data_IF_480240775110
#
_entry.id   IF_480240775110
#
_cell.length_a   1.000
_cell.length_b   1.000
_cell.length_c   1.000
_cell.angle_alpha   90.00
_cell.angle_beta   90.00
_cell.angle_gamma   90.00
#
_symmetry.space_group_name_H-M   'P 1'
#
loop_
_entity.id
_entity.type
_entity.pdbx_description
1 polymer ?
2 water ?
#
# COMPACT_ATOMS: atom_id res chain seq x y z
N UNK A 1 -1.55 17.96 0.60
CA UNK A 1 -2.21 17.62 -0.66
C UNK A 1 -3.69 17.36 -0.47
N UNK A 2 -4.30 16.56 -1.31
CA UNK A 2 -5.69 16.15 -1.04
C UNK A 2 -5.64 14.64 -1.06
N UNK A 3 -6.52 14.03 -0.28
CA UNK A 3 -6.60 12.57 -0.17
C UNK A 3 -8.05 12.16 -0.03
N UNK A 4 -8.32 10.89 -0.30
CA UNK A 4 -9.71 10.44 -0.08
C UNK A 4 -10.02 10.23 1.45
N UNK A 5 -11.28 10.31 1.87
CA UNK A 5 -11.66 10.01 3.28
C UNK A 5 -12.64 8.85 3.49
N UNK A 6 -12.29 8.00 4.45
CA UNK A 6 -13.04 6.79 4.80
C UNK A 6 -14.37 6.47 4.20
N UNK A 7 -15.39 6.61 5.06
CA UNK A 7 -16.74 6.16 4.85
C UNK A 7 -17.11 6.42 3.49
N UNK A 8 -17.17 7.70 3.15
CA UNK A 8 -17.62 8.15 1.83
C UNK A 8 -16.60 8.19 0.79
N UNK A 9 -15.35 8.06 1.18
CA UNK A 9 -14.26 8.17 0.21
C UNK A 9 -14.40 9.43 -0.65
N UNK A 10 -14.31 10.65 -0.08
CA UNK A 10 -14.42 11.89 -0.90
C UNK A 10 -13.16 12.70 -0.69
N UNK A 11 -13.05 13.88 -1.26
CA UNK A 11 -11.80 14.57 -1.04
C UNK A 11 -11.74 15.54 0.15
N UNK A 12 -10.56 15.63 0.74
CA UNK A 12 -10.38 16.54 1.84
C UNK A 12 -8.96 16.91 1.68
N UNK A 13 -8.68 18.13 2.13
CA UNK A 13 -7.41 18.82 2.01
C UNK A 13 -6.57 18.71 3.28
N UNK A 14 -5.42 18.07 3.14
CA UNK A 14 -4.53 17.86 4.27
C UNK A 14 -4.03 19.17 4.89
N UNK A 15 -3.45 19.08 6.07
CA UNK A 15 -2.87 20.26 6.69
C UNK A 15 -1.34 20.15 6.51
N UNK A 16 -0.56 21.12 6.98
CA UNK A 16 0.89 21.02 6.74
C UNK A 16 1.34 19.79 7.43
N UNK A 17 2.21 19.01 6.83
CA UNK A 17 2.68 17.85 7.58
C UNK A 17 2.06 16.57 7.06
N UNK A 18 0.79 16.68 6.64
CA UNK A 18 0.06 15.56 6.08
C UNK A 18 0.25 15.68 4.57
N UNK A 19 1.42 15.17 4.17
CA UNK A 19 1.94 15.15 2.80
C UNK A 19 1.62 13.84 2.09
N UNK A 20 1.17 12.85 2.89
CA UNK A 20 0.87 11.50 2.43
C UNK A 20 -0.57 10.98 2.64
N UNK A 21 -1.13 10.31 1.64
CA UNK A 21 -2.46 9.71 1.79
C UNK A 21 -2.40 8.19 2.14
N UNK A 22 -3.41 7.67 2.81
CA UNK A 22 -3.36 6.23 3.03
C UNK A 22 -4.69 5.54 2.95
N UNK A 23 -4.58 4.24 2.76
CA UNK A 23 -5.75 3.38 2.75
C UNK A 23 -5.40 2.19 3.65
N UNK A 24 -6.14 2.05 4.72
CA UNK A 24 -5.74 0.98 5.58
C UNK A 24 -6.88 0.07 5.90
N UNK A 25 -6.66 -1.20 5.61
CA UNK A 25 -7.69 -2.22 5.87
C UNK A 25 -7.38 -3.05 7.10
N UNK A 26 -8.05 -2.80 8.20
CA UNK A 26 -7.67 -3.70 9.27
C UNK A 26 -8.73 -4.67 9.82
N UNK A 27 -8.24 -5.77 10.40
CA UNK A 27 -9.11 -6.85 10.96
C UNK A 27 -9.42 -6.87 12.47
N UNK A 28 -10.72 -6.98 12.78
CA UNK A 28 -11.23 -7.13 14.14
C UNK A 28 -11.31 -8.66 14.29
N UNK A 29 -11.72 -9.11 15.47
CA UNK A 29 -11.93 -10.53 15.81
C UNK A 29 -12.96 -11.09 14.79
N UNK A 30 -13.63 -10.20 14.06
CA UNK A 30 -14.61 -10.69 13.11
C UNK A 30 -14.26 -10.36 11.69
N UNK A 31 -12.97 -10.31 11.37
CA UNK A 31 -12.59 -9.97 10.01
C UNK A 31 -13.27 -10.88 9.06
N UNK A 32 -13.11 -12.19 9.27
CA UNK A 32 -13.81 -13.19 8.41
C UNK A 32 -15.33 -13.07 8.10
N UNK A 33 -16.16 -12.43 8.89
CA UNK A 33 -17.55 -12.39 8.44
C UNK A 33 -18.05 -10.98 8.04
N UNK A 34 -17.48 -10.00 8.75
CA UNK A 34 -17.76 -8.58 8.61
C UNK A 34 -16.88 -8.14 7.47
N UNK A 35 -15.59 -8.25 7.66
CA UNK A 35 -14.63 -7.86 6.67
C UNK A 35 -13.79 -6.95 7.46
N UNK A 36 -12.74 -6.53 6.83
CA UNK A 36 -11.80 -5.59 7.39
C UNK A 36 -12.46 -4.25 7.50
N UNK A 37 -11.87 -3.49 8.40
CA UNK A 37 -12.23 -2.11 8.72
C UNK A 37 -11.25 -1.16 7.99
N UNK A 38 -11.83 -0.47 7.00
CA UNK A 38 -11.13 0.47 6.15
C UNK A 38 -11.07 1.88 6.72
N UNK A 39 -9.97 2.53 6.45
CA UNK A 39 -9.75 3.86 6.91
C UNK A 39 -8.75 4.62 6.01
N UNK A 40 -9.25 5.62 5.30
CA UNK A 40 -8.37 6.40 4.45
C UNK A 40 -8.36 7.89 4.80
N UNK A 41 -7.29 8.60 4.47
CA UNK A 41 -7.23 10.03 4.75
C UNK A 41 -5.79 10.54 4.70
N UNK A 42 -5.59 11.67 5.39
CA UNK A 42 -4.31 12.31 5.41
C UNK A 42 -3.33 11.91 6.52
N UNK A 43 -2.25 11.23 6.20
CA UNK A 43 -1.31 10.97 7.26
C UNK A 43 -0.01 11.82 7.11
N UNK A 44 0.84 11.92 8.13
CA UNK A 44 2.08 12.70 8.06
C UNK A 44 3.22 11.82 7.85
N UNK A 45 2.98 10.55 8.19
CA UNK A 45 3.92 9.46 8.05
C UNK A 45 3.12 8.29 7.54
N UNK A 46 3.76 7.17 7.20
CA UNK A 46 3.02 5.98 6.80
C UNK A 46 3.04 5.11 8.04
N UNK A 47 1.86 4.82 8.60
CA UNK A 47 1.79 3.96 9.75
C UNK A 47 2.45 2.60 9.55
N UNK A 48 3.31 2.29 10.49
CA UNK A 48 4.01 1.05 10.54
C UNK A 48 2.95 -0.04 10.49
N UNK A 49 3.27 -1.05 9.68
CA UNK A 49 2.43 -2.22 9.35
C UNK A 49 2.11 -3.25 10.48
N UNK A 50 0.95 -3.09 11.13
CA UNK A 50 0.48 -3.94 12.24
C UNK A 50 0.07 -5.26 11.66
N UNK A 51 0.48 -6.35 12.31
CA UNK A 51 0.19 -7.73 11.88
C UNK A 51 -1.29 -8.03 11.56
N UNK A 52 -2.19 -7.32 12.23
CA UNK A 52 -3.62 -7.40 12.01
C UNK A 52 -4.16 -6.76 10.71
N UNK A 53 -3.32 -6.28 9.81
CA UNK A 53 -3.94 -5.67 8.65
C UNK A 53 -3.97 -6.57 7.44
N UNK A 54 -4.98 -6.35 6.61
CA UNK A 54 -5.13 -7.09 5.44
C UNK A 54 -4.38 -6.27 4.43
N UNK A 55 -4.00 -5.04 4.80
CA UNK A 55 -3.22 -4.16 3.90
C UNK A 55 -3.21 -2.72 4.18
N UNK A 56 -2.05 -2.15 3.81
CA UNK A 56 -1.65 -0.74 3.90
C UNK A 56 -1.27 -0.35 2.46
N UNK A 57 -1.52 0.92 2.15
CA UNK A 57 -1.33 1.58 0.86
C UNK A 57 -0.97 2.98 1.30
N UNK A 58 0.24 3.42 0.96
CA UNK A 58 0.70 4.76 1.31
C UNK A 58 1.24 5.35 0.02
N UNK A 59 0.61 6.44 -0.43
CA UNK A 59 0.97 7.12 -1.69
C UNK A 59 0.93 8.68 -1.64
N UNK A 60 2.00 9.32 -2.18
CA UNK A 60 2.20 10.78 -2.24
C UNK A 60 1.68 11.21 -3.61
N UNK A 61 0.40 11.56 -3.73
CA UNK A 61 -0.22 11.92 -4.98
C UNK A 61 -1.65 12.29 -4.62
N UNK A 62 -2.31 13.24 -5.25
CA UNK A 62 -3.60 13.53 -4.60
C UNK A 62 -4.61 12.46 -4.76
N UNK A 63 -5.35 12.18 -3.70
CA UNK A 63 -6.38 11.18 -3.81
C UNK A 63 -5.80 9.86 -4.37
N UNK A 64 -4.52 9.61 -4.10
CA UNK A 64 -4.00 8.41 -4.64
C UNK A 64 -4.50 7.23 -3.82
N UNK A 65 -4.85 7.47 -2.56
CA UNK A 65 -5.34 6.39 -1.69
C UNK A 65 -6.73 5.86 -2.03
N UNK A 66 -6.79 5.12 -3.13
CA UNK A 66 -8.03 4.51 -3.57
C UNK A 66 -7.66 3.19 -4.17
N UNK B 1 2.77 -16.82 0.53
CA UNK B 1 1.56 -17.13 -0.16
C UNK B 1 2.09 -17.23 -1.52
N UNK B 2 1.32 -16.74 -2.48
CA UNK B 2 1.77 -16.69 -3.85
C UNK B 2 1.64 -15.20 -4.03
N UNK B 3 2.73 -14.52 -4.33
CA UNK B 3 2.57 -13.10 -4.54
C UNK B 3 2.99 -12.83 -5.93
N UNK B 4 2.47 -11.71 -6.48
CA UNK B 4 2.83 -11.20 -7.81
C UNK B 4 4.29 -10.79 -7.90
N UNK B 5 4.93 -10.99 -9.03
CA UNK B 5 6.37 -10.70 -9.13
C UNK B 5 6.81 -9.65 -10.17
N UNK B 6 7.56 -8.68 -9.68
CA UNK B 6 8.04 -7.55 -10.50
C UNK B 6 8.19 -7.44 -12.02
N UNK B 7 9.14 -8.17 -12.61
CA UNK B 7 9.42 -7.96 -14.06
C UNK B 7 8.13 -8.29 -14.75
N UNK B 8 7.74 -9.55 -14.64
CA UNK B 8 6.52 -10.01 -15.23
C UNK B 8 5.20 -10.14 -14.47
N UNK B 9 5.23 -10.04 -13.16
CA UNK B 9 3.99 -10.20 -12.45
C UNK B 9 3.35 -11.54 -12.69
N UNK B 10 4.07 -12.60 -12.41
CA UNK B 10 3.44 -13.89 -12.47
C UNK B 10 3.52 -14.16 -11.01
N UNK B 11 2.54 -14.86 -10.50
CA UNK B 11 2.50 -15.33 -9.13
C UNK B 11 3.68 -16.31 -8.82
N UNK B 12 4.16 -16.35 -7.57
CA UNK B 12 5.24 -17.24 -7.17
C UNK B 12 5.04 -17.31 -5.66
N UNK B 13 5.04 -18.56 -5.15
CA UNK B 13 4.82 -18.79 -3.73
C UNK B 13 5.99 -18.35 -2.94
N UNK B 14 5.66 -17.51 -1.97
CA UNK B 14 6.72 -17.02 -1.17
C UNK B 14 7.49 -18.15 -0.51
N UNK B 15 8.77 -17.91 -0.34
CA UNK B 15 9.61 -18.85 0.30
C UNK B 15 8.98 -18.88 1.65
N UNK B 16 8.69 -20.13 2.04
CA UNK B 16 8.06 -20.49 3.30
C UNK B 16 8.46 -19.51 4.42
N UNK B 17 7.49 -18.82 5.03
CA UNK B 17 7.80 -17.86 6.05
C UNK B 17 7.64 -16.39 5.53
N UNK B 18 7.43 -16.17 4.22
CA UNK B 18 7.26 -14.76 3.70
C UNK B 18 5.81 -14.67 3.27
N UNK B 19 4.97 -13.97 4.02
CA UNK B 19 3.52 -13.98 3.79
C UNK B 19 2.85 -12.74 3.26
N UNK B 20 3.63 -11.71 3.13
CA UNK B 20 3.05 -10.52 2.70
C UNK B 20 3.74 -10.22 1.43
N UNK B 21 2.91 -9.78 0.52
CA UNK B 21 3.28 -9.34 -0.82
C UNK B 21 3.43 -7.81 -0.83
N UNK B 22 4.25 -7.22 -1.69
CA UNK B 22 4.21 -5.74 -1.74
C UNK B 22 4.37 -5.34 -3.17
N UNK B 23 3.94 -4.11 -3.41
CA UNK B 23 4.10 -3.38 -4.70
C UNK B 23 4.74 -2.05 -4.31
N UNK B 24 5.91 -1.80 -4.88
CA UNK B 24 6.60 -0.54 -4.70
C UNK B 24 6.67 0.20 -6.08
N UNK B 25 6.82 1.50 -6.02
CA UNK B 25 6.88 2.35 -7.23
C UNK B 25 7.50 3.60 -6.80
N UNK B 26 8.66 3.92 -7.39
CA UNK B 26 9.33 5.18 -7.18
C UNK B 26 9.63 5.76 -8.56
N UNK B 27 9.99 7.03 -8.64
CA UNK B 27 10.34 7.53 -9.97
C UNK B 27 11.84 7.58 -10.09
N UNK B 28 12.36 7.49 -11.31
CA UNK B 28 13.78 7.75 -11.51
C UNK B 28 13.69 8.81 -12.63
N UNK B 29 14.82 9.17 -13.25
CA UNK B 29 14.90 10.17 -14.37
C UNK B 29 13.97 9.80 -15.51
N UNK B 30 13.93 8.54 -15.91
CA UNK B 30 13.03 8.27 -17.01
C UNK B 30 11.65 8.17 -16.41
N UNK B 31 11.34 8.86 -15.29
CA UNK B 31 9.96 8.74 -14.76
C UNK B 31 8.84 9.36 -15.63
N UNK B 32 9.24 9.84 -16.84
CA UNK B 32 8.46 10.53 -17.90
C UNK B 32 8.58 9.88 -19.28
N UNK B 33 9.53 8.97 -19.44
CA UNK B 33 9.76 8.23 -20.69
C UNK B 33 9.13 6.84 -20.47
N UNK B 34 9.01 6.47 -19.18
CA UNK B 34 8.46 5.17 -18.82
C UNK B 34 7.51 5.13 -17.62
N UNK B 35 7.80 5.94 -16.64
CA UNK B 35 6.95 5.84 -15.50
C UNK B 35 7.87 5.35 -14.43
N UNK B 36 7.30 5.21 -13.28
CA UNK B 36 8.10 4.75 -12.17
C UNK B 36 8.51 3.29 -12.32
N UNK B 37 9.60 3.04 -11.62
CA UNK B 37 10.16 1.70 -11.48
C UNK B 37 9.18 0.93 -10.56
N UNK B 38 8.63 -0.16 -11.06
CA UNK B 38 7.70 -0.92 -10.25
C UNK B 38 8.30 -2.28 -9.89
N UNK B 39 8.45 -2.48 -8.59
CA UNK B 39 8.99 -3.71 -8.03
C UNK B 39 7.89 -4.42 -7.11
N UNK B 40 7.51 -5.66 -7.40
CA UNK B 40 6.49 -6.37 -6.56
C UNK B 40 6.88 -7.77 -6.18
N UNK B 41 6.76 -8.09 -4.90
CA UNK B 41 7.09 -9.44 -4.43
C UNK B 41 6.66 -9.97 -3.03
N UNK B 42 7.52 -10.85 -2.51
CA UNK B 42 7.28 -11.46 -1.23
C UNK B 42 8.18 -10.79 -0.29
N UNK B 43 7.69 -10.58 0.90
CA UNK B 43 8.53 -10.09 1.94
C UNK B 43 8.22 -10.85 3.31
N UNK B 44 8.86 -10.42 4.42
CA UNK B 44 8.70 -10.96 5.78
C UNK B 44 7.96 -9.87 6.56
N UNK B 45 8.51 -8.66 6.47
CA UNK B 45 7.96 -7.45 7.05
C UNK B 45 7.69 -6.31 5.99
N UNK B 46 6.57 -5.60 6.13
CA UNK B 46 6.23 -4.58 5.15
C UNK B 46 7.35 -3.57 5.20
N UNK B 47 7.76 -3.11 4.03
CA UNK B 47 8.86 -2.19 3.92
C UNK B 47 8.63 -0.83 4.50
N UNK B 48 9.74 -0.23 4.91
CA UNK B 48 9.64 1.06 5.52
C UNK B 48 9.21 2.13 4.53
N UNK B 49 8.22 2.97 4.91
CA UNK B 49 7.87 4.01 3.98
C UNK B 49 9.09 4.87 3.66
N UNK B 50 9.13 5.30 2.42
CA UNK B 50 10.28 6.03 2.01
C UNK B 50 9.74 7.19 1.20
N UNK B 51 10.07 8.36 1.71
CA UNK B 51 9.71 9.65 1.16
C UNK B 51 9.66 9.68 -0.37
N UNK B 52 10.79 9.32 -0.98
CA UNK B 52 10.91 9.33 -2.43
C UNK B 52 10.13 8.25 -3.12
N UNK B 53 8.97 7.88 -2.60
CA UNK B 53 8.25 6.80 -3.22
C UNK B 53 6.96 7.28 -3.69
N UNK B 54 6.55 6.89 -4.88
CA UNK B 54 5.25 7.29 -5.40
C UNK B 54 4.10 6.58 -4.70
N UNK B 55 4.34 5.30 -4.38
CA UNK B 55 3.42 4.39 -3.68
C UNK B 55 4.12 3.12 -3.05
N UNK B 56 3.42 2.45 -2.13
CA UNK B 56 3.92 1.27 -1.43
C UNK B 56 2.66 0.64 -0.88
N UNK B 57 2.35 -0.51 -1.46
CA UNK B 57 1.20 -1.33 -1.11
C UNK B 57 1.74 -2.63 -0.51
N UNK B 58 1.24 -2.86 0.70
CA UNK B 58 1.56 -4.01 1.51
C UNK B 58 0.22 -4.75 1.81
N UNK B 59 -0.03 -5.87 1.15
CA UNK B 59 -1.24 -6.64 1.47
C UNK B 59 -0.90 -8.20 1.77
N UNK B 60 -1.75 -8.91 2.54
CA UNK B 60 -1.52 -10.35 2.89
C UNK B 60 -2.64 -11.24 2.33
N UNK B 61 -2.60 -11.48 1.04
CA UNK B 61 -3.66 -12.19 0.38
C UNK B 61 -3.01 -12.57 -0.92
N UNK B 62 -3.58 -13.49 -1.66
CA UNK B 62 -2.79 -14.02 -2.74
C UNK B 62 -2.68 -13.04 -3.87
N UNK B 63 -1.52 -12.98 -4.54
CA UNK B 63 -1.28 -12.04 -5.65
C UNK B 63 -2.02 -10.65 -5.48
N UNK B 64 -1.96 -10.08 -4.29
CA UNK B 64 -2.74 -8.91 -4.08
C UNK B 64 -1.92 -7.67 -4.56
N UNK B 65 -0.62 -7.83 -4.43
CA UNK B 65 0.29 -6.83 -4.90
C UNK B 65 0.11 -6.51 -6.38
N UNK B 66 -0.95 -5.77 -6.67
CA UNK B 66 -1.13 -5.30 -8.02
C UNK B 66 -1.90 -4.01 -8.07
#
# INVERSE_FOLDING_TARGET
>A
RTCLISPSSTPQTCPNGQDICFLKAQCDKFCSIRGPVIEQGCVATCPQFRSNYRSLLCCTTDNCNH
>B
RTCLISPSSTPQTCPNGQDICFLKAQCDKFCSIRGPVIEQGCVATCPQFRSNYRSLLCCTTDNCNH
#
